data_IF_512764941182
#
_entry.id   IF_512764941182
#
_cell.length_a   1.000
_cell.length_b   1.000
_cell.length_c   1.000
_cell.angle_alpha   90.00
_cell.angle_beta   90.00
_cell.angle_gamma   90.00
#
_symmetry.space_group_name_H-M   'P 1'
#
loop_
_entity.id
_entity.type
_entity.pdbx_description
1 polymer ?
#
# COMPACT_ATOMS: atom_id res chain seq x y z
N UNK A 1 -11.15 11.49 -3.00
CA UNK A 1 -10.52 10.91 -3.62
C UNK A 1 -10.71 9.36 -3.87
N UNK A 2 -9.98 9.28 -4.76
CA UNK A 2 -10.49 7.61 -5.55
C UNK A 2 -9.38 6.28 -4.58
N UNK A 3 -8.48 6.64 -4.55
CA UNK A 3 -7.39 5.90 -3.67
C UNK A 3 -6.83 6.83 -2.26
N UNK A 4 -6.98 5.66 -1.74
CA UNK A 4 -6.40 6.02 -0.32
C UNK A 4 -5.13 5.49 0.27
N UNK A 5 -3.40 5.95 0.41
CA UNK A 5 -2.63 4.87 0.99
C UNK A 5 -2.13 5.39 2.42
N UNK A 6 -1.94 4.33 3.04
CA UNK A 6 -1.24 4.65 4.29
C UNK A 6 -0.60 3.47 5.04
N UNK A 7 0.39 3.52 6.14
CA UNK A 7 0.67 2.60 6.89
C UNK A 7 0.19 1.80 7.78
N UNK A 8 -0.20 0.91 8.50
CA UNK A 8 -0.79 0.46 9.73
C UNK A 8 -0.99 1.17 11.00
N UNK A 9 -0.06 1.98 11.21
CA UNK A 9 0.40 3.02 12.02
C UNK A 9 -0.24 4.32 11.92
N UNK A 10 -0.51 4.86 10.51
CA UNK A 10 -1.29 5.60 10.16
C UNK A 10 -2.62 5.50 10.04
N UNK A 11 -3.26 3.95 9.72
CA UNK A 11 -4.16 3.68 9.68
C UNK A 11 -5.24 3.70 11.33
N UNK A 12 -4.21 2.89 12.01
CA UNK A 12 -5.07 2.64 13.58
C UNK A 12 -4.86 4.37 14.03
N UNK A 13 -4.11 4.95 13.67
CA UNK A 13 -4.28 6.19 14.32
C UNK A 13 -5.63 7.01 13.63
N UNK A 14 -5.76 7.44 12.79
CA UNK A 14 -7.03 7.57 11.91
C UNK A 14 -7.94 7.00 12.35
N UNK A 15 -8.69 5.17 12.89
CA UNK A 15 -9.05 4.74 13.70
C UNK A 15 -9.69 5.38 14.85
N UNK A 16 -8.46 5.79 15.43
CA UNK A 16 -8.46 6.27 16.84
C UNK A 16 -9.27 7.72 17.04
N UNK A 17 -8.99 8.53 16.14
CA UNK A 17 -9.23 10.48 15.27
C UNK A 17 -11.09 9.96 15.68
N UNK A 18 -11.24 8.73 14.50
CA UNK A 18 -11.99 8.91 14.47
C UNK A 18 -13.29 8.36 15.30
N UNK A 19 -13.10 7.80 16.34
CA UNK A 19 -13.45 6.85 17.03
C UNK A 19 -14.14 5.85 16.81
N UNK A 20 -13.64 4.72 15.73
CA UNK A 20 -14.02 3.75 15.42
C UNK A 20 -13.57 2.47 16.16
N UNK A 21 -12.91 2.79 17.82
CA UNK A 21 -12.92 1.35 18.56
C UNK A 21 -12.41 0.54 17.79
N UNK A 22 -11.61 0.48 16.69
CA UNK A 22 -11.34 -0.91 16.28
C UNK A 22 -9.27 -0.99 16.08
N UNK A 23 -8.64 -1.55 16.13
CA UNK A 23 -7.25 -2.20 15.69
C UNK A 23 -7.18 -2.60 14.55
N UNK A 24 -8.05 -3.21 13.97
CA UNK A 24 -8.14 -4.32 12.67
C UNK A 24 -7.50 -3.69 11.91
N UNK A 25 -6.81 -3.34 10.98
CA UNK A 25 -6.61 -2.60 9.45
C UNK A 25 -7.56 -3.31 8.67
N UNK A 26 -7.97 -4.51 8.14
CA UNK A 26 -8.66 -4.77 7.87
C UNK A 26 -10.08 -4.11 7.82
N UNK A 27 -10.31 -3.94 8.93
CA UNK A 27 -11.90 -3.71 9.33
C UNK A 27 -11.92 -1.95 8.94
N UNK A 28 -10.33 -1.40 9.34
CA UNK A 28 -10.23 0.17 9.27
C UNK A 28 -10.31 0.67 7.61
N UNK A 29 -9.88 -0.14 6.71
CA UNK A 29 -9.50 -0.20 5.54
C UNK A 29 -11.11 0.04 4.79
N UNK A 30 -11.91 -1.17 5.51
CA UNK A 30 -13.16 -1.12 4.88
C UNK A 30 -13.96 0.03 5.00
N UNK A 31 -13.71 0.67 6.38
CA UNK A 31 -14.79 1.42 6.71
C UNK A 31 -13.87 3.20 6.81
N UNK A 32 -12.66 3.50 5.52
CA UNK A 32 -12.03 4.21 5.02
C UNK A 32 -12.53 4.33 3.80
N UNK A 33 -12.82 2.94 2.71
CA UNK A 33 -13.04 2.90 1.63
C UNK A 33 -14.52 3.55 1.73
N UNK A 34 -15.10 3.11 3.06
CA UNK A 34 -16.65 3.36 2.70
C UNK A 34 -17.41 5.13 3.13
N UNK A 35 -15.92 5.70 3.82
CA UNK A 35 -16.67 7.35 3.81
C UNK A 35 -17.12 7.85 3.00
N UNK A 36 -18.09 8.99 2.99
CA UNK A 36 -18.45 9.70 2.50
C UNK A 36 -17.19 10.51 1.24
N UNK A 37 -17.69 10.70 -0.18
CA UNK A 37 -17.55 10.99 -1.41
C UNK A 37 -17.84 11.78 -1.89
N UNK A 38 -17.44 13.22 -1.41
CA UNK A 38 -18.14 14.35 -2.39
C UNK A 38 -18.61 14.07 -3.97
N UNK A 39 -17.91 13.94 -4.51
CA UNK A 39 -18.04 13.97 -6.20
C UNK A 39 -17.36 12.32 -6.53
N UNK A 40 -18.03 11.53 -7.40
CA UNK A 40 -16.81 10.54 -8.11
C UNK A 40 -18.28 9.39 -8.71
N UNK A 41 -17.72 8.82 -9.78
CA UNK A 41 -18.02 7.79 -10.52
C UNK A 41 -17.32 6.71 -10.10
N UNK A 42 -15.97 6.91 -9.67
CA UNK A 42 -15.63 5.63 -8.93
C UNK A 42 -15.75 5.38 -7.54
N UNK A 43 -15.48 3.77 -7.30
CA UNK A 43 -15.59 3.37 -5.65
C UNK A 43 -14.06 4.40 -4.98
N UNK A 44 -14.05 4.12 -3.75
CA UNK A 44 -12.74 4.23 -3.40
C UNK A 44 -11.84 3.07 -2.90
N UNK A 45 -10.64 3.22 -2.99
CA UNK A 45 -9.92 2.18 -2.73
C UNK A 45 -9.13 2.50 -1.85
N UNK A 46 -8.59 1.95 -0.69
CA UNK A 46 -7.74 1.87 0.48
C UNK A 46 -7.30 0.94 0.66
N UNK A 47 -5.49 1.38 0.74
CA UNK A 47 -4.24 0.50 0.36
C UNK A 47 -3.42 0.80 1.41
N UNK A 48 -3.41 -0.18 2.59
CA UNK A 48 -2.67 -0.17 3.79
C UNK A 48 -1.78 -0.91 3.69
N UNK A 49 -0.17 -0.62 3.85
CA UNK A 49 1.14 -1.57 3.96
C UNK A 49 1.64 -1.76 5.33
N UNK A 50 1.99 -2.89 5.67
CA UNK A 50 2.13 -3.06 6.61
C UNK A 50 3.76 -3.69 7.29
N UNK A 51 4.50 -3.18 6.68
CA UNK A 51 6.22 -3.66 6.92
C UNK A 51 6.07 -4.56 5.82
N UNK A 52 6.50 -6.02 6.83
CA UNK A 52 6.83 -7.62 6.15
C UNK A 52 5.21 -8.12 6.11
N UNK A 53 4.33 -7.60 6.78
CA UNK A 53 2.84 -8.38 6.40
C UNK A 53 2.45 -7.76 4.71
N UNK A 54 1.19 -8.99 4.58
CA UNK A 54 0.43 -8.92 3.81
C UNK A 54 0.46 -6.95 3.86
N UNK A 55 0.20 -6.80 2.34
CA UNK A 55 -0.51 -5.28 2.02
C UNK A 55 -2.19 -5.90 2.11
N UNK A 56 -3.10 -4.61 3.02
CA UNK A 56 -4.33 -4.74 2.82
C UNK A 56 -4.90 -3.85 1.95
N UNK A 57 -6.02 -4.38 1.00
CA UNK A 57 -6.89 -3.61 0.18
C UNK A 57 -8.00 -3.81 0.22
N UNK A 58 -8.91 -2.55 0.68
CA UNK A 58 -10.14 -2.49 0.54
C UNK A 58 -10.61 -2.03 -0.72
N UNK A 59 -11.59 -2.60 -1.46
CA UNK A 59 -13.00 -1.89 -2.49
C UNK A 59 -13.81 -3.02 -2.31
N UNK A 60 -14.81 -1.61 -2.56
CA UNK A 60 -16.23 -2.22 -2.45
C UNK A 60 -16.88 -2.96 -1.20
N UNK A 61 -16.35 -2.85 -0.28
CA UNK A 61 -16.99 -3.28 1.30
C UNK A 61 -15.80 -4.53 1.69
N UNK A 62 -14.99 -5.16 0.45
CA UNK A 62 -14.42 -6.40 0.63
C UNK A 62 -12.95 -5.84 1.01
N UNK A 63 -12.05 -6.88 1.55
CA UNK A 63 -10.68 -6.67 1.74
C UNK A 63 -10.52 -7.83 0.88
N UNK A 64 -9.05 -7.29 0.32
CA UNK A 64 -7.83 -8.76 0.26
C UNK A 64 -6.75 -8.09 0.43
N UNK A 65 -5.84 -9.66 0.93
CA UNK A 65 -4.40 -8.96 0.83
C UNK A 65 -3.71 -9.80 0.45
N UNK A 66 -2.67 -9.01 -0.13
CA UNK A 66 -1.52 -9.05 -1.27
C UNK A 66 -0.34 -9.27 0.01
N UNK A 67 0.47 -10.50 -0.33
CA UNK A 67 1.92 -10.85 0.28
C UNK A 67 2.83 -10.15 -0.48
N UNK A 68 4.08 -9.73 1.19
CA UNK A 68 4.89 -8.96 0.33
C UNK A 68 6.00 -9.77 0.21
N UNK A 69 6.75 -9.44 -0.58
CA UNK A 69 8.01 -10.41 -1.33
C UNK A 69 8.74 -10.55 -0.16
N UNK A 70 9.38 -11.31 0.47
CA UNK A 70 9.99 -11.81 1.36
C UNK A 70 10.86 -11.43 1.36
N UNK A 71 11.92 -10.58 2.26
CA UNK A 71 13.33 -10.32 2.12
C UNK A 71 13.94 -10.51 3.62
N UNK A 72 15.41 -11.11 3.46
CA UNK A 72 16.05 -11.67 4.40
C UNK A 72 16.58 -10.38 5.33
N UNK A 73 16.68 -10.66 6.94
CA UNK A 73 17.01 -9.29 7.58
C UNK A 73 18.61 -8.59 7.08
N UNK A 74 19.36 -9.50 6.82
CA UNK A 74 20.53 -9.17 6.67
C UNK A 74 20.81 -8.52 5.61
N UNK A 75 19.80 -8.43 4.19
CA UNK A 75 19.70 -7.64 3.10
C UNK A 75 18.84 -6.43 3.50
N UNK A 76 18.41 -5.92 4.57
CA UNK A 76 17.58 -4.83 4.78
C UNK A 76 18.71 -4.00 5.21
N UNK A 77 18.74 -2.65 4.62
CA UNK A 77 19.91 -1.94 4.62
C UNK A 77 19.18 -0.13 4.97
N UNK A 78 18.10 0.16 4.54
CA UNK A 78 17.32 1.01 5.10
C UNK A 78 16.01 0.76 4.43
N UNK A 79 14.99 1.23 5.57
CA UNK A 79 13.55 1.51 5.53
C UNK A 79 13.10 2.46 5.16
N UNK A 80 14.16 3.90 4.82
CA UNK A 80 13.09 5.03 4.61
C UNK A 80 13.10 4.55 2.98
N UNK A 81 11.27 5.27 2.66
CA UNK A 81 10.91 5.41 1.42
C UNK A 81 10.41 4.66 0.67
N UNK A 82 10.36 3.27 1.87
CA UNK A 82 9.52 2.14 1.14
C UNK A 82 8.46 2.55 1.64
N UNK A 83 7.29 3.09 1.76
CA UNK A 83 6.06 3.51 1.73
C UNK A 83 6.22 4.68 -0.03
N UNK A 84 7.30 5.36 0.12
CA UNK A 84 6.89 5.91 -1.85
C UNK A 84 7.38 5.59 -2.28
N UNK A 85 7.94 4.58 -2.27
CA UNK A 85 8.65 3.47 -3.87
C UNK A 85 7.75 2.49 -3.86
N UNK A 86 6.63 1.89 -2.84
CA UNK A 86 5.61 1.51 -3.08
C UNK A 86 4.18 2.03 -3.39
N UNK A 87 3.74 3.44 -3.18
CA UNK A 87 3.21 4.06 -4.12
C UNK A 87 3.69 4.14 -5.47
N UNK A 88 4.90 4.42 -5.49
CA UNK A 88 5.29 5.10 -7.00
C UNK A 88 5.59 3.59 -7.96
N UNK A 89 5.19 2.08 -7.14
CA UNK A 89 5.19 1.60 -8.24
C UNK A 89 3.93 0.82 -8.52
N UNK A 90 3.25 1.45 -7.46
CA UNK A 90 1.85 1.15 -7.58
C UNK A 90 0.90 1.70 -8.64
N UNK A 91 1.35 3.00 -8.73
CA UNK A 91 0.73 4.21 -9.87
C UNK A 91 1.26 3.76 -11.10
N UNK A 92 2.71 3.32 -11.17
CA UNK A 92 3.15 2.74 -12.76
C UNK A 92 2.10 1.82 -13.32
N UNK A 93 1.73 1.14 -12.67
CA UNK A 93 0.69 0.44 -13.04
C UNK A 93 -0.95 0.82 -13.31
N UNK A 94 -0.95 1.02 -12.32
CA UNK A 94 -2.56 2.04 -12.51
C UNK A 94 -2.62 2.54 -13.83
N UNK A 95 -1.44 3.77 -14.45
CA UNK A 95 -1.30 4.81 -15.74
C UNK A 95 -1.90 3.69 -16.86
N UNK A 96 -1.31 2.91 -16.66
CA UNK A 96 -1.73 1.74 -17.74
C UNK A 96 -3.00 0.94 -17.77
N UNK A 97 -4.14 1.24 -16.52
CA UNK A 97 -5.02 0.42 -16.68
C UNK A 97 -5.10 -0.46 -15.98
N UNK A 98 -3.83 -1.37 -15.26
CA UNK A 98 -3.24 -2.87 -15.12
C UNK A 98 -4.85 -3.03 -13.48
N UNK A 99 -4.94 -4.23 -13.48
CA UNK A 99 -5.28 -4.59 -12.28
C UNK A 99 -4.85 -4.38 -10.59
N UNK A 100 -5.50 -3.68 -10.07
CA UNK A 100 -5.02 -3.91 -8.43
C UNK A 100 -4.18 -4.43 -8.06
N UNK A 101 -4.29 -5.74 -8.27
CA UNK A 101 -3.18 -7.24 -7.61
C UNK A 101 -2.03 -6.58 -8.37
N UNK A 102 -2.12 -6.47 -9.97
CA UNK A 102 -0.40 -6.02 -10.37
C UNK A 102 -0.15 -4.49 -9.87
N UNK A 103 -0.97 -3.77 -9.72
CA UNK A 103 -0.34 -2.32 -9.15
C UNK A 103 0.21 -2.56 -7.42
N UNK A 104 -0.41 -3.95 -6.80
CA UNK A 104 0.26 -3.90 -5.98
C UNK A 104 1.45 -4.58 -5.77
N UNK A 105 1.75 -5.76 -7.09
CA UNK A 105 3.06 -6.30 -7.43
C UNK A 105 3.83 -4.98 -7.47
N UNK A 106 3.72 -4.28 -7.98
CA UNK A 106 4.58 -3.41 -8.65
C UNK A 106 5.27 -2.41 -7.43
N UNK A 107 4.28 -1.99 -6.41
CA UNK A 107 4.40 -1.54 -5.31
C UNK A 107 5.37 -2.02 -4.42
N UNK A 108 4.99 -3.49 -4.13
CA UNK A 108 5.61 -4.26 -3.42
C UNK A 108 7.19 -4.31 -4.12
N UNK A 109 7.40 -4.66 -4.91
CA UNK A 109 8.49 -5.06 -6.05
C UNK A 109 9.59 -3.35 -5.80
N UNK A 110 9.33 -2.31 -6.22
CA UNK A 110 9.95 -0.85 -6.02
C UNK A 110 10.17 -1.02 -4.26
N UNK A 111 9.14 -1.20 -3.35
CA UNK A 111 9.64 -1.47 -2.26
C UNK A 111 11.07 -2.40 -2.23
N UNK A 112 10.86 -3.71 -2.03
CA UNK A 112 11.85 -4.68 -1.36
C UNK A 112 13.08 -4.36 -2.51
N UNK A 113 13.13 -3.17 -3.68
CA UNK A 113 14.14 -2.79 -4.09
C UNK A 113 15.11 -1.71 -3.73
N UNK A 114 14.02 -0.71 -2.87
CA UNK A 114 14.52 0.46 -2.13
C UNK A 114 15.10 0.04 -0.78
N UNK A 115 14.65 -0.81 -0.26
CA UNK A 115 14.88 -1.25 1.39
C UNK A 115 16.40 -2.09 1.27
N UNK A 116 16.73 -2.67 -0.27
CA UNK A 116 18.32 -3.08 0.16
C UNK A 116 19.50 -2.01 -0.08
N UNK A 117 19.04 -0.94 -0.06
CA UNK A 117 19.64 0.28 -0.92
C UNK A 117 19.86 1.29 -0.05
N UNK A 118 20.81 2.40 0.45
CA UNK A 118 20.89 2.88 1.45
C UNK A 118 19.73 4.40 0.66
N UNK A 119 18.71 4.82 1.42
CA UNK A 119 17.95 5.93 0.56
C UNK A 119 16.91 5.36 -0.55
N UNK A 120 16.21 6.13 -1.01
CA UNK A 120 14.91 6.10 -2.28
C UNK A 120 16.24 5.75 -3.85
N UNK A 121 16.76 4.45 -3.74
CA UNK A 121 17.93 4.74 -4.38
C UNK A 121 17.16 3.45 -5.73
N UNK A 122 17.84 3.28 -7.23
CA UNK A 122 17.17 2.34 -7.21
C UNK A 122 18.36 1.43 -9.18
N UNK A 123 18.39 0.54 -9.41
CA UNK A 123 19.23 0.22 -10.11
C UNK A 123 18.42 0.89 -11.56
N UNK A 124 20.09 0.45 -12.89
CA UNK A 124 19.28 1.48 -13.96
C UNK A 124 17.91 1.39 -14.75
N UNK A 125 17.86 -0.05 -14.71
CA UNK A 125 16.69 -0.65 -15.21
C UNK A 125 15.87 -1.53 -14.20
N UNK A 126 14.62 -0.96 -14.56
CA UNK A 126 13.64 -2.10 -13.27
C UNK A 126 13.73 -3.73 -13.60
N UNK A 127 13.47 -4.70 -12.86
CA UNK A 127 13.34 -5.87 -13.04
C UNK A 127 12.13 -6.38 -12.89
N UNK A 128 11.18 -5.84 -13.39
CA UNK A 128 9.66 -6.17 -12.93
C UNK A 128 8.67 -6.48 -14.66
N UNK A 129 8.86 -7.89 -13.86
CA UNK A 129 7.90 -8.18 -15.36
C UNK A 129 6.36 -8.97 -15.21
#
# INVERSE_FOLDING_TARGET
MDYVFGNETEARTFSRVHGWETDDVEQIAIKISELPKAIGTYKRTTVITQGADPVVVAEDGKVKKYPVIPLPKEKLVDTNGAGDAFVGGFISQLVHGKAIEECVRAGCYASNVVIQRSGCTYPEKPDFN
#
